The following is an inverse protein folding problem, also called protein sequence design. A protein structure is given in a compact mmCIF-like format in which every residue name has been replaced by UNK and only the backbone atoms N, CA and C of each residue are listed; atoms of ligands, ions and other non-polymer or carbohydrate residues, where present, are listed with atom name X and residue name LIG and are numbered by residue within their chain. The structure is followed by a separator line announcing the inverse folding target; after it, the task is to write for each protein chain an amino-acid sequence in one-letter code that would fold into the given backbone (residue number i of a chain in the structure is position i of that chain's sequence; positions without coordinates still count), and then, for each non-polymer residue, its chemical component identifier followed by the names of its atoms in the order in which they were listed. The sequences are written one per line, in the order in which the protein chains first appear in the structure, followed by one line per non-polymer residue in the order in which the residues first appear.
data_IF_023522794328
#
_entry.id   IF_023522794328
#
_cell.length_a   1.000
_cell.length_b   1.000
_cell.length_c   1.000
_cell.angle_alpha   90.00
_cell.angle_beta   90.00
_cell.angle_gamma   90.00
#
_symmetry.space_group_name_H-M   'P 1'
#
loop_
_entity.id
_entity.type
_entity.pdbx_description
1 polymer ?
#
# COMPACT_ATOMS: atom_id res chain seq x y z
N UNK A 1 16.09 63.65 8.45
CA UNK A 1 16.28 62.92 6.91
C UNK A 1 15.96 61.50 7.24
N UNK A 2 14.79 61.06 6.44
CA UNK A 2 14.54 59.30 6.91
C UNK A 2 15.46 58.91 5.43
N UNK A 3 16.37 58.13 5.89
CA UNK A 3 16.68 56.67 4.91
C UNK A 3 15.67 55.75 4.96
N UNK A 4 15.14 55.54 3.61
CA UNK A 4 14.61 54.48 3.40
C UNK A 4 15.22 53.51 3.12
N UNK A 5 15.31 52.68 4.21
CA UNK A 5 16.13 50.72 3.88
C UNK A 5 15.72 50.43 2.15
N UNK A 6 16.95 50.62 1.37
CA UNK A 6 16.68 49.96 0.20
C UNK A 6 16.29 48.23 -0.08
N UNK A 7 16.23 47.64 1.62
CA UNK A 7 16.20 45.96 1.64
C UNK A 7 14.36 45.84 1.38
N UNK A 8 13.78 46.30 1.07
CA UNK A 8 12.64 46.26 0.46
C UNK A 8 11.60 46.04 -0.46
N UNK A 9 12.42 45.52 -1.68
CA UNK A 9 11.76 44.92 -2.92
C UNK A 9 12.82 44.55 -3.65
N UNK A 10 13.21 43.23 -2.83
CA UNK A 10 13.55 41.94 -3.33
C UNK A 10 12.52 41.62 -4.19
N UNK A 11 12.30 41.90 -5.40
CA UNK A 11 11.44 41.61 -6.39
C UNK A 11 11.76 40.07 -6.69
N UNK A 12 10.90 39.17 -5.84
CA UNK A 12 10.76 37.68 -6.43
C UNK A 12 10.55 37.86 -7.95
N UNK A 13 11.74 37.14 -8.19
CA UNK A 13 11.83 37.13 -10.03
C UNK A 13 11.50 35.51 -9.89
N UNK A 14 10.28 35.39 -10.87
CA UNK A 14 9.73 34.36 -10.85
C UNK A 14 10.54 33.66 -12.32
N UNK A 15 11.60 32.46 -12.02
CA UNK A 15 12.63 31.99 -12.72
C UNK A 15 11.54 31.42 -13.91
N UNK A 16 12.56 31.37 -14.75
CA UNK A 16 12.34 30.88 -15.97
C UNK A 16 12.03 29.07 -15.70
N UNK A 17 12.13 28.63 -14.71
CA UNK A 17 12.09 26.87 -14.69
C UNK A 17 10.60 27.32 -13.94
N UNK A 18 10.63 28.18 -13.09
CA UNK A 18 8.95 28.03 -12.37
C UNK A 18 8.16 27.83 -13.96
N UNK A 19 8.29 29.47 -14.50
CA UNK A 19 7.33 29.51 -15.77
C UNK A 19 7.74 27.82 -15.98
N UNK A 20 8.67 27.44 -16.81
CA UNK A 20 8.66 25.55 -17.59
C UNK A 20 7.73 25.08 -16.47
N UNK A 21 8.00 24.88 -15.37
CA UNK A 21 7.31 23.80 -14.73
C UNK A 21 5.83 24.31 -14.73
N UNK A 22 5.36 25.75 -14.33
CA UNK A 22 3.92 25.99 -14.45
C UNK A 22 3.60 25.02 -16.31
N UNK A 23 4.38 26.04 -17.46
CA UNK A 23 3.78 25.46 -18.38
C UNK A 23 3.79 23.95 -18.85
N UNK A 24 4.79 23.15 -18.48
CA UNK A 24 4.54 21.79 -18.57
C UNK A 24 3.10 21.03 -17.13
N UNK A 25 2.83 21.76 -16.27
CA UNK A 25 1.52 21.26 -16.12
C UNK A 25 0.42 21.71 -16.30
N UNK A 26 0.42 23.18 -17.31
CA UNK A 26 -0.59 23.13 -18.47
C UNK A 26 -0.64 22.60 -19.69
N UNK A 27 0.57 22.38 -19.84
CA UNK A 27 0.29 20.97 -21.58
C UNK A 27 -0.04 20.02 -21.13
N UNK A 28 0.19 19.25 -19.67
CA UNK A 28 -0.68 18.03 -19.40
C UNK A 28 -2.02 18.13 -18.78
N UNK A 29 -2.14 19.13 -18.30
CA UNK A 29 -3.44 19.34 -17.77
C UNK A 29 -4.45 19.49 -19.30
N UNK A 30 -3.87 20.34 -20.49
CA UNK A 30 -4.30 20.37 -21.99
C UNK A 30 -4.48 18.90 -22.38
N UNK A 31 -3.07 18.10 -22.21
CA UNK A 31 -3.76 16.75 -22.94
C UNK A 31 -4.55 16.37 -22.54
N UNK A 32 -5.06 16.23 -20.99
CA UNK A 32 -5.84 15.35 -20.48
C UNK A 32 -7.44 16.12 -20.50
N UNK A 33 -7.49 17.31 -20.94
CA UNK A 33 -8.95 17.79 -21.43
C UNK A 33 -9.17 17.30 -23.33
N UNK A 34 -8.31 17.20 -23.43
CA UNK A 34 -8.39 16.65 -24.92
C UNK A 34 -8.35 14.97 -24.98
N UNK A 35 -7.63 14.08 -24.59
CA UNK A 35 -7.71 12.47 -24.62
C UNK A 35 -8.98 12.09 -24.02
N UNK A 36 -9.53 12.62 -22.88
CA UNK A 36 -10.11 11.81 -21.77
C UNK A 36 -11.77 11.97 -22.23
N UNK A 37 -11.82 13.17 -23.34
CA UNK A 37 -13.34 13.19 -24.06
C UNK A 37 -13.29 12.45 -25.10
N UNK A 38 -12.35 12.28 -26.01
CA UNK A 38 -11.75 11.34 -27.19
C UNK A 38 -12.06 9.51 -26.62
N UNK A 39 -11.55 9.75 -25.49
CA UNK A 39 -11.46 8.04 -24.93
C UNK A 39 -12.94 7.66 -24.12
N UNK A 40 -13.39 8.22 -23.94
CA UNK A 40 -15.19 8.60 -23.56
C UNK A 40 -16.06 8.34 -24.55
N UNK A 41 -16.14 9.03 -25.64
CA UNK A 41 -16.55 8.98 -27.08
C UNK A 41 -15.91 7.60 -27.45
N UNK A 42 -15.03 7.29 -27.53
CA UNK A 42 -14.31 6.01 -28.02
C UNK A 42 -15.21 4.99 -27.35
N UNK A 43 -14.99 4.67 -25.98
CA UNK A 43 -15.75 3.54 -25.28
C UNK A 43 -17.67 3.68 -24.90
N UNK A 44 -17.94 4.83 -25.54
CA UNK A 44 -19.42 5.05 -26.09
C UNK A 44 -19.64 4.53 -27.02
N UNK A 45 -18.63 4.51 -28.20
CA UNK A 45 -19.17 4.28 -29.64
C UNK A 45 -18.98 2.56 -29.82
N UNK A 46 -17.80 1.94 -29.22
CA UNK A 46 -17.37 0.46 -29.37
C UNK A 46 -18.92 0.04 -27.93
N UNK A 47 -19.47 0.31 -27.14
CA UNK A 47 -20.76 -0.05 -26.75
C UNK A 47 -21.70 0.00 -27.25
N UNK A 48 -22.01 1.11 -28.11
CA UNK A 48 -22.91 1.32 -29.40
C UNK A 48 -22.67 0.09 -30.52
N UNK A 49 -21.46 0.08 -30.57
CA UNK A 49 -21.59 -0.84 -32.17
C UNK A 49 -21.44 -2.16 -31.67
N UNK A 50 -21.03 -2.87 -30.06
CA UNK A 50 -21.41 -3.94 -29.68
C UNK A 50 -23.17 -4.34 -28.98
N UNK A 51 -23.87 -3.06 -29.19
CA UNK A 51 -25.34 -2.83 -28.84
C UNK A 51 -25.74 -3.84 -30.06
N UNK A 52 -25.73 -2.89 -31.57
CA UNK A 52 -26.13 -3.02 -32.50
C UNK A 52 -25.66 -4.49 -33.61
N UNK A 53 -24.56 -4.84 -33.01
CA UNK A 53 -24.25 -6.61 -33.28
C UNK A 53 -24.64 -6.95 -32.60
N UNK A 54 -25.42 -7.01 -31.00
CA UNK A 54 -26.34 -8.17 -29.92
C UNK A 54 -27.73 -7.59 -30.67
N UNK A 55 -27.73 -6.89 -31.74
CA UNK A 55 -29.73 -6.57 -31.61
C UNK A 55 -30.43 -6.51 -30.71
N UNK A 56 -29.64 -5.87 -29.45
CA UNK A 56 -30.40 -5.47 -28.60
C UNK A 56 -30.64 -4.26 -28.52
N UNK A 57 -30.23 -3.18 -29.14
CA UNK A 57 -31.11 -1.82 -29.45
C UNK A 57 -32.21 -1.80 -29.94
N UNK A 58 -33.33 -2.07 -28.78
CA UNK A 58 -34.94 -1.30 -29.22
C UNK A 58 -35.17 -0.18 -30.00
N UNK A 59 -35.88 0.47 -29.87
CA UNK A 59 -36.26 1.60 -29.94
C UNK A 59 -36.09 2.65 -28.16
N UNK A 60 -36.27 2.34 -27.37
CA UNK A 60 -35.92 2.70 -26.26
C UNK A 60 -34.54 2.79 -25.98
N UNK A 61 -33.58 2.20 -26.30
CA UNK A 61 -32.15 2.03 -26.29
C UNK A 61 -31.08 3.23 -26.48
N UNK A 62 -31.72 3.73 -27.42
CA UNK A 62 -31.22 5.02 -28.33
C UNK A 62 -31.32 6.39 -26.87
N UNK A 63 -32.50 6.50 -26.89
CA UNK A 63 -32.32 7.43 -26.04
C UNK A 63 -31.78 7.12 -24.15
N UNK A 64 -31.75 6.24 -23.87
CA UNK A 64 -31.17 5.71 -22.63
C UNK A 64 -29.56 6.05 -23.00
N UNK A 65 -28.99 5.05 -23.93
CA UNK A 65 -27.72 5.46 -24.68
C UNK A 65 -27.77 7.07 -24.46
N UNK A 66 -28.30 8.17 -24.55
CA UNK A 66 -28.20 9.65 -25.14
C UNK A 66 -28.15 10.03 -23.71
N UNK A 67 -28.56 9.89 -22.94
CA UNK A 67 -28.84 10.05 -21.38
C UNK A 67 -27.36 9.57 -20.31
N UNK A 68 -26.77 8.59 -20.87
CA UNK A 68 -25.88 7.82 -19.80
C UNK A 68 -25.01 8.75 -20.91
N UNK A 69 -24.22 8.83 -22.26
CA UNK A 69 -23.84 10.10 -22.79
C UNK A 69 -23.44 11.18 -21.66
N UNK A 70 -24.73 11.88 -21.98
CA UNK A 70 -25.08 13.17 -21.32
C UNK A 70 -24.52 13.44 -19.96
N UNK A 71 -24.68 12.24 -19.43
CA UNK A 71 -24.31 11.99 -17.65
C UNK A 71 -22.97 12.12 -17.16
N UNK A 72 -22.18 10.97 -18.50
CA UNK A 72 -20.70 10.77 -18.29
C UNK A 72 -19.70 12.26 -18.94
N UNK A 73 -20.50 13.17 -20.08
CA UNK A 73 -20.04 14.46 -20.08
C UNK A 73 -19.97 15.44 -19.21
N UNK A 74 -21.52 15.35 -18.55
CA UNK A 74 -21.77 16.31 -17.81
C UNK A 74 -20.64 16.31 -16.15
N UNK A 75 -20.48 14.69 -15.52
CA UNK A 75 -19.65 14.62 -14.71
C UNK A 75 -18.32 15.14 -15.14
N UNK A 76 -17.84 14.94 -16.28
CA UNK A 76 -16.18 14.89 -17.16
C UNK A 76 -16.33 16.63 -16.95
N UNK A 77 -17.33 17.26 -17.06
CA UNK A 77 -16.88 19.14 -17.19
C UNK A 77 -17.15 19.46 -15.70
N UNK A 78 -17.89 18.99 -15.10
CA UNK A 78 -17.62 19.05 -13.48
C UNK A 78 -16.35 18.71 -12.83
N UNK A 79 -16.01 17.91 -12.99
CA UNK A 79 -14.39 17.22 -12.65
C UNK A 79 -13.33 18.36 -13.28
N UNK A 80 -13.95 18.48 -14.39
CA UNK A 80 -12.44 19.86 -14.98
C UNK A 80 -12.80 21.42 -14.58
N UNK A 81 -14.00 21.47 -14.16
CA UNK A 81 -14.12 22.46 -13.10
C UNK A 81 -13.46 23.14 -11.75
N UNK A 82 -13.45 21.87 -11.50
CA UNK A 82 -13.06 21.46 -9.89
C UNK A 82 -11.38 22.14 -10.12
N UNK A 83 -10.66 21.51 -11.28
CA UNK A 83 -8.95 21.61 -10.78
C UNK A 83 -8.38 23.05 -10.93
N UNK A 84 -8.85 24.04 -11.51
CA UNK A 84 -8.33 25.24 -11.18
C UNK A 84 -8.07 25.86 -10.01
N UNK A 85 -9.34 25.76 -9.42
CA UNK A 85 -9.54 26.10 -7.78
C UNK A 85 -8.11 25.49 -6.72
N UNK A 86 -7.60 24.51 -7.47
CA UNK A 86 -7.18 23.52 -6.27
C UNK A 86 -5.77 23.60 -7.36
N UNK A 87 -5.43 23.58 -8.31
CA UNK A 87 -3.94 24.10 -8.49
C UNK A 87 -3.71 25.68 -8.16
N UNK A 88 -4.41 26.52 -7.89
CA UNK A 88 -4.31 27.42 -7.54
C UNK A 88 -4.23 28.14 -6.39
N UNK A 89 -4.61 27.02 -5.29
CA UNK A 89 -4.23 26.91 -4.00
C UNK A 89 -3.12 26.33 -3.45
N UNK A 90 -2.59 25.39 -4.14
CA UNK A 90 -1.03 24.50 -4.29
C UNK A 90 0.04 25.73 -4.54
N UNK A 91 -0.40 25.89 -5.65
CA UNK A 91 0.81 27.38 -6.26
C UNK A 91 0.72 28.38 -5.17
N UNK A 92 0.16 29.33 -4.50
CA UNK A 92 -0.37 30.26 -3.15
C UNK A 92 0.76 29.84 -2.12
N UNK A 93 0.22 28.42 -1.65
CA UNK A 93 0.80 27.56 -0.25
C UNK A 93 2.49 27.79 -0.64
N UNK A 94 2.85 27.38 -1.75
CA UNK A 94 4.33 27.32 -2.29
C UNK A 94 5.21 28.61 -2.02
N UNK A 95 4.65 29.58 -2.86
CA UNK A 95 5.15 30.67 -2.47
C UNK A 95 5.20 31.79 -1.52
N UNK A 96 4.59 31.70 -0.31
CA UNK A 96 4.97 32.24 1.19
C UNK A 96 5.72 31.17 1.89
N UNK A 97 6.34 30.16 1.85
CA UNK A 97 7.14 29.71 2.47
C UNK A 97 8.81 29.80 2.37
N UNK A 98 9.30 31.13 3.31
CA UNK A 98 10.71 31.42 3.19
C UNK A 98 11.45 30.14 3.50
N UNK A 99 13.02 30.26 3.19
CA UNK A 99 14.12 29.68 3.12
C UNK A 99 15.22 30.67 3.38
N UNK A 100 15.52 30.27 4.45
CA UNK A 100 17.29 30.64 5.07
C UNK A 100 18.53 29.68 4.86
N UNK A 101 19.82 30.38 5.32
CA UNK A 101 20.93 30.60 4.87
C UNK A 101 21.42 29.12 4.68
N UNK A 102 20.63 28.16 4.37
CA UNK A 102 22.17 26.83 4.48
C UNK A 102 22.79 26.57 3.46
N UNK A 103 23.11 27.41 2.23
CA UNK A 103 23.54 27.02 1.28
C UNK A 103 24.92 27.20 0.98
N UNK A 104 25.69 27.77 2.12
CA UNK A 104 27.06 28.25 1.91
C UNK A 104 27.78 26.84 2.98
N UNK A 105 27.10 26.36 3.93
CA UNK A 105 27.70 25.16 4.63
C UNK A 105 27.88 23.84 3.54
N UNK A 106 26.92 23.99 2.24
CA UNK A 106 27.17 22.67 1.71
C UNK A 106 28.32 22.64 0.92
N UNK A 107 28.69 23.71 0.78
CA UNK A 107 29.75 23.81 -0.55
C UNK A 107 31.32 23.19 0.03
N UNK A 108 31.29 24.05 1.70
CA UNK A 108 32.48 23.46 2.51
C UNK A 108 32.70 22.11 2.86
N UNK A 109 31.85 21.67 2.56
CA UNK A 109 31.41 19.89 3.07
C UNK A 109 31.71 19.00 1.46
N UNK A 110 31.64 19.69 0.57
CA UNK A 110 31.95 19.05 -0.09
C UNK A 110 33.83 18.79 -0.59
N UNK A 111 34.73 19.50 -0.30
CA UNK A 111 35.83 19.87 -0.43
C UNK A 111 37.17 18.56 -0.55
N UNK A 112 36.65 17.86 0.02
CA UNK A 112 37.56 16.43 0.15
C UNK A 112 38.52 16.36 0.91
N UNK A 113 39.16 16.21 2.11
CA UNK A 113 40.33 16.18 2.40
C UNK A 113 40.60 15.47 3.53
N UNK A 114 40.73 13.67 2.79
CA UNK A 114 41.08 12.60 4.26
C UNK A 114 41.60 12.07 5.32
N UNK A 115 41.94 11.57 5.95
CA UNK A 115 40.66 9.94 6.48
C UNK A 115 40.81 9.64 7.45
N UNK A 116 39.73 8.24 8.09
CA UNK A 116 39.74 7.27 8.16
C UNK A 116 39.11 7.09 10.01
N UNK A 117 38.78 5.54 9.77
CA UNK A 117 38.39 4.17 9.58
C UNK A 117 37.26 3.56 10.99
N UNK A 118 36.65 2.74 10.24
CA UNK A 118 36.12 1.57 10.94
C UNK A 118 34.74 1.61 12.43
N UNK A 119 33.93 0.78 12.14
CA UNK A 119 33.26 -0.05 11.75
C UNK A 119 32.22 -0.60 11.06
N UNK A 120 32.10 -1.49 10.36
CA UNK A 120 31.51 -2.14 9.19
C UNK A 120 29.96 -2.37 9.03
N UNK A 121 29.93 -1.87 7.66
CA UNK A 121 28.45 -2.01 6.93
C UNK A 121 28.51 -3.77 6.76
N UNK A 122 26.97 -4.25 6.82
CA UNK A 122 27.46 -5.46 6.59
C UNK A 122 26.89 -5.62 4.59
N UNK A 123 28.23 -5.98 4.20
CA UNK A 123 28.24 -6.35 2.74
C UNK A 123 27.35 -7.26 3.17
N UNK A 124 26.13 -8.29 2.03
CA UNK A 124 26.00 -9.12 2.31
C UNK A 124 27.04 -9.86 1.06
N UNK A 125 27.97 -10.30 0.79
CA UNK A 125 28.67 -10.86 -0.33
C UNK A 125 27.91 -12.10 -0.71
N UNK A 126 27.36 -11.89 -1.78
CA UNK A 126 26.52 -13.18 -2.52
C UNK A 126 27.34 -14.61 -2.61
N UNK A 127 28.95 -14.33 -2.66
CA UNK A 127 29.91 -15.48 -2.18
C UNK A 127 29.66 -15.98 -0.85
N UNK A 128 29.36 -14.97 0.17
CA UNK A 128 29.45 -15.67 1.30
C UNK A 128 27.90 -16.50 1.63
N UNK A 129 26.60 -16.08 1.01
CA UNK A 129 25.36 -16.40 1.02
C UNK A 129 26.02 -17.69 0.91
N UNK A 130 26.28 -18.03 -0.71
CA UNK A 130 26.49 -19.32 -1.66
C UNK A 130 26.95 -20.42 -0.23
N UNK A 131 28.44 -19.72 0.02
CA UNK A 131 29.27 -20.52 0.66
C UNK A 131 28.55 -20.90 2.23
N UNK A 132 27.65 -20.14 2.77
CA UNK A 132 26.70 -20.26 3.71
C UNK A 132 26.09 -22.10 3.22
N UNK A 133 25.07 -21.70 2.50
CA UNK A 133 24.31 -22.16 1.52
C UNK A 133 24.62 -23.61 1.26
N UNK A 134 26.11 -23.66 0.58
CA UNK A 134 26.94 -25.27 0.78
C UNK A 134 27.63 -25.58 1.69
N UNK A 135 27.80 -24.84 2.67
CA UNK A 135 28.33 -25.65 3.89
C UNK A 135 27.07 -26.26 5.22
N UNK A 136 26.33 -25.24 4.93
CA UNK A 136 25.36 -25.88 5.68
C UNK A 136 24.39 -27.47 4.90
N UNK A 137 24.75 -27.29 3.34
CA UNK A 137 23.97 -28.96 2.81
C UNK A 137 25.45 -29.54 3.18
N UNK A 138 26.54 -29.37 3.36
CA UNK A 138 27.36 -30.43 3.34
C UNK A 138 27.30 -30.51 4.81
N UNK A 139 26.88 -29.89 5.95
CA UNK A 139 26.87 -30.47 6.82
C UNK A 139 25.57 -31.08 7.68
N UNK A 140 24.38 -30.83 6.41
CA UNK A 140 22.95 -32.05 6.89
C UNK A 140 23.44 -33.11 5.72
N UNK A 141 24.74 -33.34 5.12
CA UNK A 141 24.92 -34.78 4.39
C UNK A 141 24.72 -34.75 3.05
N UNK A 142 24.43 -33.72 2.56
CA UNK A 142 23.58 -33.41 0.94
C UNK A 142 24.83 -32.53 0.07
N UNK A 143 25.48 -33.98 -0.54
CA UNK A 143 26.86 -33.52 -1.65
C UNK A 143 25.86 -34.68 -2.30
N UNK A 144 25.04 -34.09 -2.89
CA UNK A 144 25.84 -34.59 -4.64
C UNK A 144 25.14 -33.32 -5.59
N UNK A 145 26.00 -32.80 -6.98
CA UNK A 145 25.20 -31.38 -7.58
C UNK A 145 24.24 -32.63 -8.60
N UNK A 146 23.27 -32.09 -8.87
CA UNK A 146 22.25 -32.76 -9.49
C UNK A 146 20.81 -31.95 -9.62
N UNK A 147 20.31 -31.75 -10.70
CA UNK A 147 18.71 -30.89 -10.32
C UNK A 147 17.68 -31.88 -9.66
N UNK A 148 17.16 -31.22 -8.52
CA UNK A 148 15.64 -30.68 -8.76
C UNK A 148 15.24 -29.57 -7.19
N UNK A 149 15.04 -28.28 -7.26
CA UNK A 149 14.34 -27.71 -6.10
C UNK A 149 13.26 -28.63 -5.60
N UNK A 150 13.54 -29.78 -5.01
CA UNK A 150 12.37 -30.03 -4.10
C UNK A 150 12.71 -29.51 -2.44
N UNK A 151 11.40 -27.99 -2.12
CA UNK A 151 11.57 -28.35 -0.78
C UNK A 151 10.97 -28.92 -0.09
N UNK A 152 12.22 -29.29 0.94
CA UNK A 152 11.87 -29.92 2.17
C UNK A 152 11.21 -29.62 3.35
N UNK A 153 10.44 -30.12 3.92
CA UNK A 153 9.51 -29.82 5.48
C UNK A 153 10.35 -28.94 6.09
N UNK A 154 9.66 -27.86 6.55
CA UNK A 154 10.53 -26.37 7.24
C UNK A 154 10.31 -26.79 8.49
N UNK A 155 10.62 -27.22 9.56
CA UNK A 155 11.14 -27.45 11.09
C UNK A 155 11.42 -26.47 11.27
N UNK A 156 11.66 -26.08 12.04
CA UNK A 156 11.53 -24.77 13.10
C UNK A 156 13.41 -24.24 13.41
N UNK A 157 14.28 -24.93 12.33
CA UNK A 157 15.69 -24.35 11.73
C UNK A 157 16.09 -23.49 11.05
N UNK A 158 15.03 -23.93 9.52
CA UNK A 158 15.56 -22.93 8.53
C UNK A 158 15.97 -21.65 8.41
N UNK A 159 17.27 -20.79 7.94
CA UNK A 159 17.71 -19.58 8.66
C UNK A 159 16.29 -18.95 7.27
N UNK A 160 15.64 -18.03 8.13
CA UNK A 160 14.76 -16.60 6.87
C UNK A 160 15.71 -15.99 6.12
N UNK A 161 15.61 -15.99 4.98
CA UNK A 161 16.64 -15.09 4.19
C UNK A 161 15.70 -13.62 3.85
N UNK A 162 16.67 -12.73 3.46
CA UNK A 162 16.24 -11.03 3.33
C UNK A 162 16.89 -11.06 1.64
N UNK A 163 16.58 -10.47 0.82
CA UNK A 163 15.01 -9.55 0.83
C UNK A 163 14.09 -10.83 0.85
N UNK A 164 13.29 -10.88 1.50
CA UNK A 164 11.76 -11.76 1.63
C UNK A 164 11.03 -11.94 0.47
N UNK A 165 10.97 -13.13 0.02
CA UNK A 165 10.17 -12.79 -1.36
C UNK A 165 8.75 -13.70 -1.66
N UNK A 166 8.22 -13.06 -2.27
CA UNK A 166 6.49 -13.84 -3.32
C UNK A 166 6.84 -14.21 -4.49
N UNK A 167 6.60 -14.83 -4.90
CA UNK A 167 7.07 -15.33 -5.74
C UNK A 167 6.00 -15.85 -6.67
N UNK A 168 4.66 -16.31 -6.23
CA UNK A 168 2.95 -16.16 -6.55
C UNK A 168 2.22 -15.49 -5.21
N UNK A 169 1.57 -14.57 -5.57
CA UNK A 169 0.74 -13.98 -4.90
C UNK A 169 -0.68 -13.12 -6.02
N UNK A 170 -2.07 -13.31 -5.64
CA UNK A 170 -2.79 -12.19 -5.87
C UNK A 170 -3.49 -11.67 -4.50
N UNK A 171 -3.29 -9.96 -5.33
CA UNK A 171 -3.88 -9.17 -4.18
C UNK A 171 -5.04 -8.65 -4.46
N UNK A 172 -6.03 -8.22 -3.92
CA UNK A 172 -6.82 -7.13 -3.84
C UNK A 172 -6.61 -5.90 -2.61
N UNK A 173 -7.69 -4.98 -3.29
CA UNK A 173 -7.26 -3.58 -2.26
C UNK A 173 -8.89 -2.71 -2.36
N UNK A 174 -8.90 -1.94 -1.16
CA UNK A 174 -9.45 -0.66 -1.62
C UNK A 174 -9.26 0.15 -0.39
N UNK A 175 -9.39 1.45 -0.86
CA UNK A 175 -8.95 2.41 -0.04
C UNK A 175 -10.43 3.36 0.46
N UNK A 176 -10.14 4.17 1.32
CA UNK A 176 -11.47 4.88 2.02
C UNK A 176 -10.48 6.11 2.04
N UNK A 177 -11.16 7.48 2.45
CA UNK A 177 -10.66 8.23 3.19
C UNK A 177 -11.48 8.82 4.55
N UNK A 178 -11.03 8.43 5.74
CA UNK A 178 -11.67 8.90 7.19
C UNK A 178 -11.22 10.04 7.74
N UNK A 179 -12.05 10.43 8.74
CA UNK A 179 -11.43 11.70 9.44
C UNK A 179 -9.85 11.49 9.91
N UNK A 180 -9.70 13.04 10.19
CA UNK A 180 -7.95 12.99 10.87
C UNK A 180 -8.30 12.21 12.11
N UNK A 181 -9.29 12.49 12.98
CA UNK A 181 -9.81 11.96 14.29
C UNK A 181 -9.58 10.53 14.00
N UNK A 182 -10.25 9.77 13.45
CA UNK A 182 -10.68 8.45 13.15
C UNK A 182 -9.06 7.99 13.06
N UNK A 183 -7.77 8.58 12.00
CA UNK A 183 -7.24 8.33 11.93
C UNK A 183 -6.03 7.87 12.73
N UNK A 184 -5.96 8.95 13.89
CA UNK A 184 -5.25 9.16 14.84
C UNK A 184 -5.68 8.38 16.11
N UNK A 185 -7.41 7.95 16.28
CA UNK A 185 -7.89 6.93 17.06
C UNK A 185 -7.61 5.75 16.84
N UNK A 186 -7.32 5.47 15.58
CA UNK A 186 -7.21 3.33 15.24
C UNK A 186 -5.89 3.46 15.31
N UNK A 187 -4.80 4.41 15.23
CA UNK A 187 -3.57 3.92 15.97
C UNK A 187 -3.54 4.23 17.41
N UNK A 188 -4.11 5.16 18.40
CA UNK A 188 -3.59 4.86 19.54
C UNK A 188 -5.04 3.17 19.97
N UNK A 189 -5.58 2.81 19.01
CA UNK A 189 -6.04 1.53 19.60
C UNK A 189 -5.62 0.48 18.86
N UNK A 190 -4.65 0.51 17.70
CA UNK A 190 -3.35 -0.39 17.44
C UNK A 190 -2.62 -0.45 18.76
N UNK A 191 -1.92 0.55 18.99
CA UNK A 191 -1.13 0.59 20.20
C UNK A 191 -1.87 0.05 21.63
N UNK A 192 -2.76 0.50 21.99
CA UNK A 192 -3.30 -0.19 23.66
C UNK A 192 -3.81 -2.00 22.87
N UNK A 193 -3.57 -2.35 22.09
CA UNK A 193 -4.00 -3.64 21.65
C UNK A 193 -2.62 -4.46 21.41
N UNK A 194 -1.93 -3.79 21.20
CA UNK A 194 -0.34 -4.05 21.02
C UNK A 194 0.12 -4.33 19.76
N UNK A 195 -0.63 -4.16 18.28
CA UNK A 195 -0.42 -4.09 17.47
C UNK A 195 0.68 -3.09 16.73
N UNK A 196 0.70 -2.27 17.54
CA UNK A 196 1.92 -1.15 17.21
C UNK A 196 2.63 -0.70 18.50
N UNK A 197 3.27 -0.28 18.78
CA UNK A 197 4.60 0.30 19.55
C UNK A 197 3.71 1.59 19.97
N UNK A 198 3.81 2.25 21.04
CA UNK A 198 3.22 3.46 21.30
C UNK A 198 3.69 4.19 20.65
N UNK A 199 5.77 4.37 20.78
CA UNK A 199 6.37 4.96 20.11
C UNK A 199 6.07 5.54 18.54
N UNK A 200 5.09 4.52 18.01
CA UNK A 200 4.99 4.93 16.54
C UNK A 200 3.97 5.87 16.77
N UNK A 201 3.45 6.03 17.54
CA UNK A 201 2.72 7.48 17.29
C UNK A 201 3.36 8.97 17.52
N UNK A 202 4.93 8.57 18.41
CA UNK A 202 5.55 10.07 18.09
C UNK A 202 6.35 9.99 17.26
N UNK A 203 6.46 8.94 16.51
CA UNK A 203 7.26 9.06 15.52
C UNK A 203 6.38 9.00 13.85
N UNK A 204 5.67 8.56 13.85
CA UNK A 204 4.30 8.28 12.96
C UNK A 204 3.07 9.91 12.92
N UNK A 205 2.60 9.92 11.80
CA UNK A 205 1.96 10.66 11.55
C UNK A 205 0.89 10.41 10.42
N UNK A 206 -0.08 10.43 10.50
CA UNK A 206 -1.29 9.89 9.40
C UNK A 206 -0.60 11.10 8.30
N UNK A 207 -0.64 10.79 6.73
CA UNK A 207 -1.03 11.56 6.19
C UNK A 207 -2.42 12.26 5.80
N UNK A 208 -2.25 13.79 5.89
CA UNK A 208 -3.58 14.38 5.31
C UNK A 208 -3.58 14.88 3.59
N UNK A 209 -4.51 14.10 2.76
CA UNK A 209 -4.95 13.93 1.49
C UNK A 209 -5.55 15.38 1.07
N UNK A 210 -5.91 16.25 1.78
CA UNK A 210 -6.56 16.99 1.65
C UNK A 210 -7.71 17.54 2.32
N UNK A 211 -8.51 18.25 2.98
CA UNK A 211 -9.63 18.66 3.82
C UNK A 211 -10.13 17.57 4.99
N UNK A 212 -8.90 17.61 5.58
CA UNK A 212 -8.68 16.48 6.66
C UNK A 212 -9.13 15.26 6.58
N UNK A 213 -8.98 14.64 5.16
CA UNK A 213 -8.64 13.33 5.21
C UNK A 213 -7.98 12.65 4.65
N UNK A 214 -8.00 11.10 5.52
CA UNK A 214 -6.49 9.93 5.64
C UNK A 214 -6.79 8.99 5.08
N UNK A 215 -5.99 8.35 4.48
CA UNK A 215 -6.25 6.94 3.48
C UNK A 215 -6.25 6.06 4.09
N UNK A 216 -7.10 4.85 4.80
CA UNK A 216 -7.02 3.66 5.04
C UNK A 216 -7.26 2.76 3.53
N UNK A 217 -6.73 1.89 3.64
CA UNK A 217 -7.07 0.70 3.14
C UNK A 217 -6.89 -0.57 3.29
N UNK A 218 -7.65 -1.76 3.10
CA UNK A 218 -8.09 -3.05 3.10
C UNK A 218 -7.12 -3.61 2.16
N UNK A 219 -6.55 -4.61 2.53
CA UNK A 219 -5.64 -5.53 1.52
C UNK A 219 -5.83 -6.85 1.71
N UNK A 220 -6.26 -7.52 0.75
CA UNK A 220 -6.36 -8.93 0.63
C UNK A 220 -5.43 -9.83 -0.02
N UNK A 221 -4.81 -10.62 0.33
CA UNK A 221 -3.84 -11.71 -0.42
C UNK A 221 -3.90 -12.97 -0.34
N UNK A 222 -3.83 -13.44 -1.48
CA UNK A 222 -3.69 -15.10 -0.74
C UNK A 222 -2.26 -15.37 -2.41
N UNK A 223 -1.14 -15.75 -0.92
CA UNK A 223 0.20 -15.99 -1.21
C UNK A 223 0.33 -17.52 -1.21
N UNK A 224 0.57 -17.83 -2.84
CA UNK A 224 0.70 -19.33 -3.19
C UNK A 224 1.76 -19.91 -2.98
N UNK A 225 2.83 -19.11 -3.25
CA UNK A 225 4.27 -19.04 -3.16
C UNK A 225 5.09 -18.02 -2.53
N UNK A 226 5.93 -18.28 -1.56
CA UNK A 226 6.05 -17.13 -0.57
C UNK A 226 6.97 -17.61 0.48
N UNK A 227 8.39 -16.84 0.47
CA UNK A 227 9.17 -17.53 1.66
C UNK A 227 8.31 -17.03 3.31
N UNK A 228 7.17 -16.24 3.09
CA UNK A 228 6.25 -16.34 4.43
C UNK A 228 5.27 -17.87 4.80
N UNK A 229 5.47 -19.14 3.83
CA UNK A 229 4.63 -19.82 3.55
C UNK A 229 3.78 -19.34 2.83
N UNK A 230 2.65 -20.55 2.94
CA UNK A 230 1.36 -20.46 1.94
C UNK A 230 -0.08 -19.95 2.96
N UNK A 231 0.08 -18.59 2.47
CA UNK A 231 -1.14 -17.93 3.47
C UNK A 231 -1.86 -17.31 2.66
N UNK A 232 -3.44 -16.74 3.54
CA UNK A 232 -4.07 -16.04 3.10
C UNK A 232 -3.84 -14.41 4.11
N UNK A 233 -3.96 -13.82 3.34
CA UNK A 233 -4.17 -12.21 4.35
C UNK A 233 -5.08 -11.51 4.34
N UNK A 234 -5.39 -10.77 5.46
CA UNK A 234 -6.22 -9.93 5.21
C UNK A 234 -5.53 -8.95 6.28
N UNK A 235 -5.35 -7.78 5.83
CA UNK A 235 -4.44 -6.37 6.68
C UNK A 235 -5.69 -5.02 6.93
N UNK A 236 -5.39 -4.38 7.44
CA UNK A 236 -6.13 -3.14 7.62
C UNK A 236 -4.29 -1.74 7.78
N UNK A 237 -4.53 -0.86 6.74
CA UNK A 237 -3.41 -0.08 6.92
C UNK A 237 -3.84 1.35 6.72
N UNK A 238 -3.04 1.94 7.37
CA UNK A 238 -2.66 2.96 7.26
C UNK A 238 -1.88 4.28 6.75
N UNK A 239 -2.15 5.36 5.69
CA UNK A 239 -1.07 5.95 5.19
C UNK A 239 -0.34 6.81 6.21
N UNK A 240 0.94 6.75 5.90
CA UNK A 240 1.52 7.06 7.44
C UNK A 240 2.76 8.02 6.66
N UNK A 241 3.59 9.19 7.03
CA UNK A 241 4.94 9.36 7.45
C UNK A 241 5.58 9.49 8.52
N UNK A 242 6.82 9.48 8.54
CA UNK A 242 7.43 10.14 9.31
C UNK A 242 7.29 12.18 10.45
N UNK A 243 7.05 11.98 11.43
CA UNK A 243 7.18 13.36 12.14
C UNK A 243 8.47 14.28 11.77
N UNK A 244 8.29 15.06 11.83
CA UNK A 244 9.45 16.72 12.09
C UNK A 244 9.83 16.26 10.54
N UNK A 245 9.89 15.02 9.51
CA UNK A 245 10.51 15.57 8.52
C UNK A 245 10.18 16.48 7.05
N UNK A 246 10.58 16.79 6.39
CA UNK A 246 10.39 18.07 5.55
C UNK A 246 9.78 17.46 4.29
N UNK A 247 9.93 16.38 3.86
CA UNK A 247 9.17 15.32 2.30
C UNK A 247 9.37 13.56 2.89
N UNK A 248 9.07 13.59 3.78
CA UNK A 248 8.39 12.29 4.15
C UNK A 248 7.82 11.46 2.97
N UNK A 249 8.44 10.65 2.37
CA UNK A 249 7.65 9.52 1.55
C UNK A 249 6.64 8.81 2.46
N UNK A 250 5.39 9.25 1.26
CA UNK A 250 4.83 8.02 2.25
C UNK A 250 4.41 6.63 2.18
N UNK A 251 4.09 6.10 3.01
CA UNK A 251 4.01 4.33 3.55
C UNK A 251 2.77 4.13 3.67
N UNK A 252 2.83 2.52 3.75
CA UNK A 252 1.64 1.89 4.95
C UNK A 252 2.29 1.65 6.40
N UNK A 253 1.30 1.54 7.16
CA UNK A 253 1.28 1.39 8.33
C UNK A 253 0.28 -0.14 8.82
N UNK A 254 0.98 -1.34 9.15
CA UNK A 254 -0.41 -1.83 9.68
C UNK A 254 -0.74 -1.64 10.61
N UNK A 255 -2.34 -0.97 10.85
CA UNK A 255 -2.96 -1.40 11.82
C UNK A 255 -3.57 -2.88 12.38
N UNK A 256 -3.85 -3.77 11.40
CA UNK A 256 -4.08 -4.91 11.41
C UNK A 256 -3.67 -5.79 10.59
N UNK A 257 -2.98 -7.16 10.79
CA UNK A 257 -2.31 -7.81 9.57
C UNK A 257 -3.23 -9.43 10.16
N UNK A 258 -3.95 -10.26 9.27
CA UNK A 258 -4.24 -11.09 9.69
C UNK A 258 -4.04 -12.30 8.77
N UNK A 259 -3.38 -13.25 9.28
CA UNK A 259 -2.93 -14.32 8.30
C UNK A 259 -3.43 -16.12 8.75
N UNK A 260 -3.41 -16.74 7.75
CA UNK A 260 -3.73 -18.34 7.84
C UNK A 260 -2.30 -19.09 8.30
N UNK A 261 -1.06 -18.70 8.07
CA UNK A 261 -0.13 -19.34 8.21
C UNK A 261 0.61 -18.94 9.38
N UNK A 262 1.20 -20.07 10.37
CA UNK A 262 2.01 -19.58 11.73
C UNK A 262 3.15 -19.10 11.17
N UNK A 263 3.98 -19.64 10.44
CA UNK A 263 5.37 -19.26 10.17
C UNK A 263 5.81 -17.97 9.73
N UNK A 264 4.64 -17.23 9.46
CA UNK A 264 4.94 -16.06 8.85
C UNK A 264 5.07 -14.70 10.07
N UNK A 265 4.48 -15.37 11.24
CA UNK A 265 4.21 -14.77 12.53
C UNK A 265 5.32 -13.92 13.31
N UNK A 266 6.39 -15.08 13.83
CA UNK A 266 7.77 -14.61 14.69
C UNK A 266 8.49 -13.96 13.85
N UNK A 267 8.84 -13.94 12.68
CA UNK A 267 9.72 -13.75 11.84
C UNK A 267 9.11 -12.23 11.19
N UNK A 268 8.14 -11.71 11.11
CA UNK A 268 7.36 -10.65 10.99
C UNK A 268 7.57 -9.95 12.30
N UNK A 269 7.40 -9.89 13.08
CA UNK A 269 7.67 -9.78 14.16
C UNK A 269 8.63 -9.10 14.68
N UNK A 270 9.76 -10.39 14.36
CA UNK A 270 11.28 -9.85 15.07
C UNK A 270 12.22 -9.50 14.42
N UNK A 271 11.41 -9.28 12.34
CA UNK A 271 12.43 -8.75 12.09
C UNK A 271 11.92 -7.36 11.40
N UNK A 272 11.06 -7.28 11.23
CA UNK A 272 9.84 -5.69 10.90
C UNK A 272 9.24 -5.38 11.80
N UNK A 273 9.08 -5.93 13.20
CA UNK A 273 8.39 -5.43 14.18
C UNK A 273 6.83 -5.64 13.51
N UNK A 274 6.64 -6.09 12.27
CA UNK A 274 4.91 -6.14 12.43
C UNK A 274 4.42 -7.39 13.04
N UNK A 275 3.26 -6.72 13.97
CA UNK A 275 2.41 -7.60 14.59
C UNK A 275 1.56 -8.45 13.62
N UNK A 276 1.28 -9.43 13.68
CA UNK A 276 0.41 -10.59 12.83
C UNK A 276 -0.81 -10.77 13.64
N UNK A 277 -1.61 -11.29 13.37
CA UNK A 277 -3.04 -12.27 14.50
C UNK A 277 -2.99 -13.66 13.32
N UNK A 278 -3.22 -14.38 13.88
CA UNK A 278 -3.35 -16.01 13.57
C UNK A 278 -4.66 -16.34 13.46
N UNK A 279 -5.25 -16.59 12.04
CA UNK A 279 -6.29 -17.33 11.94
C UNK A 279 -5.64 -18.85 10.87
N UNK A 280 -5.93 -19.64 12.72
CA UNK A 280 -5.30 -20.57 11.73
C UNK A 280 -6.39 -22.27 11.01
N UNK A 281 -6.11 -21.84 9.95
CA UNK A 281 -7.30 -22.82 8.98
C UNK A 281 -7.05 -24.11 9.54
N UNK A 282 -6.14 -24.76 9.86
CA UNK A 282 -5.75 -26.32 9.98
C UNK A 282 -6.88 -26.77 10.82
N UNK A 283 -7.04 -26.04 11.72
CA UNK A 283 -7.69 -25.98 13.28
C UNK A 283 -9.51 -26.05 12.79
N UNK A 284 -10.01 -25.76 12.06
CA UNK A 284 -10.79 -24.52 11.78
C UNK A 284 -11.89 -25.67 10.69
N UNK A 285 -13.55 -25.64 11.10
CA UNK A 285 -13.97 -26.47 9.66
C UNK A 285 -14.00 -25.63 8.60
N UNK A 286 -14.21 -26.49 7.80
CA UNK A 286 -14.53 -25.62 6.10
C UNK A 286 -15.07 -24.29 6.19
N UNK A 287 -16.27 -24.12 6.68
CA UNK A 287 -16.90 -22.84 6.73
C UNK A 287 -16.97 -21.74 7.63
N UNK A 288 -15.48 -22.14 8.52
CA UNK A 288 -14.96 -20.97 9.10
C UNK A 288 -13.53 -20.55 8.87
N UNK A 289 -12.97 -21.69 7.87
CA UNK A 289 -11.66 -21.32 7.37
C UNK A 289 -12.05 -19.67 6.39
N UNK A 290 -10.52 -19.31 6.84
CA UNK A 290 -10.52 -17.85 5.62
C UNK A 290 -9.93 -18.45 4.31
N UNK A 291 -10.74 -18.23 3.90
CA UNK A 291 -10.36 -18.86 2.08
C UNK A 291 -10.57 -17.74 0.95
N UNK A 292 -10.21 -17.83 0.15
CA UNK A 292 -10.22 -16.89 -1.36
C UNK A 292 -10.95 -17.97 -2.45
N UNK A 293 -12.02 -17.27 -2.98
CA UNK A 293 -13.01 -17.72 -4.43
C UNK A 293 -12.68 -17.11 -5.41
N UNK A 294 -12.26 -17.63 -6.77
CA UNK A 294 -11.89 -17.00 -7.61
C UNK A 294 -12.79 -17.42 -8.86
N UNK A 295 -14.12 -16.28 -9.36
CA UNK A 295 -14.81 -15.97 -9.72
C UNK A 295 -14.24 -15.49 -11.37
N UNK A 296 -14.81 -15.60 -12.31
CA UNK A 296 -14.89 -14.66 -14.29
C UNK A 296 -14.49 -13.33 -13.74
N UNK A 297 -15.33 -12.73 -13.22
CA UNK A 297 -15.30 -11.04 -12.86
C UNK A 297 -15.24 -10.57 -11.30
N UNK A 298 -14.96 -11.68 -10.30
CA UNK A 298 -14.66 -11.27 -9.30
C UNK A 298 -14.20 -12.06 -8.52
N UNK A 299 -14.10 -11.78 -7.42
CA UNK A 299 -12.90 -12.57 -6.19
C UNK A 299 -13.47 -12.43 -4.69
N UNK A 300 -13.93 -13.28 -4.27
CA UNK A 300 -14.10 -13.68 -2.92
C UNK A 300 -13.38 -13.84 -1.63
N UNK A 301 -12.87 -12.93 -0.71
CA UNK A 301 -11.97 -13.67 0.26
C UNK A 301 -12.80 -13.90 1.66
N UNK A 302 -12.71 -14.50 2.53
CA UNK A 302 -13.47 -14.14 4.06
C UNK A 302 -13.40 -15.85 4.85
N UNK A 303 -14.43 -15.44 5.46
CA UNK A 303 -14.68 -16.90 5.90
C UNK A 303 -15.88 -18.12 5.19
N UNK A 304 -15.45 -19.23 4.97
CA UNK A 304 -15.57 -20.21 4.19
C UNK A 304 -16.04 -19.87 2.17
N UNK A 305 -15.27 -18.33 2.36
CA UNK A 305 -15.28 -17.82 0.57
C UNK A 305 -15.58 -18.68 0.07
N UNK A 306 -14.91 -20.17 -0.41
CA UNK A 306 -14.27 -21.09 -1.63
C UNK A 306 -16.02 -21.71 -1.21
N UNK A 307 -16.81 -22.16 -0.18
CA UNK A 307 -17.82 -22.44 -0.25
C UNK A 307 -19.36 -21.26 -0.30
N UNK A 308 -19.11 -20.48 -0.49
CA UNK A 308 -19.85 -19.35 -0.49
C UNK A 308 -20.35 -18.79 -1.97
N UNK A 309 -19.42 -19.19 -3.21
CA UNK A 309 -19.49 -18.71 -4.47
C UNK A 309 -21.28 -18.57 -5.29
N UNK A 310 -22.10 -19.43 -4.61
CA UNK A 310 -22.98 -20.03 -4.60
C UNK A 310 -24.13 -19.31 -3.51
N UNK A 311 -24.04 -18.45 -2.40
CA UNK A 311 -25.16 -17.87 -1.56
C UNK A 311 -24.45 -17.01 -0.68
N UNK A 312 -24.72 -15.70 -1.10
CA UNK A 312 -24.58 -14.92 -0.14
C UNK A 312 -24.53 -14.89 0.87
N UNK A 313 -23.82 -14.84 2.22
CA UNK A 313 -24.14 -15.50 3.71
C UNK A 313 -23.65 -14.37 4.65
N UNK A 314 -24.61 -12.78 4.06
CA UNK A 314 -24.54 -11.74 5.21
C UNK A 314 -24.42 -12.01 6.57
N UNK A 315 -23.91 -13.18 7.26
CA UNK A 315 -24.16 -13.62 8.43
C UNK A 315 -22.35 -13.74 8.85
N UNK A 316 -21.67 -13.72 7.92
CA UNK A 316 -20.12 -13.77 8.06
C UNK A 316 -19.56 -12.88 7.33
N UNK A 317 -17.94 -12.52 7.61
CA UNK A 317 -16.96 -11.81 7.16
C UNK A 317 -16.85 -11.73 5.84
N UNK A 318 -17.36 -11.11 4.80
CA UNK A 318 -16.71 -11.94 3.32
C UNK A 318 -16.47 -10.26 2.47
N UNK A 319 -15.14 -10.50 2.01
CA UNK A 319 -14.65 -9.18 0.97
C UNK A 319 -15.08 -9.56 -0.30
N UNK A 320 -15.74 -9.00 -1.11
CA UNK A 320 -15.43 -9.50 -2.63
C UNK A 320 -15.39 -7.87 -3.41
N UNK A 321 -14.15 -8.55 -4.18
CA UNK A 321 -13.73 -7.67 -5.03
C UNK A 321 -13.97 -7.59 -6.57
N UNK A 322 -13.75 -6.61 -7.48
CA UNK A 322 -14.46 -6.72 -9.26
C UNK A 322 -12.46 -7.32 -9.26
N UNK A 323 -13.12 -8.70 -10.18
CA UNK A 323 -11.43 -9.13 -10.66
C UNK A 323 -11.21 -8.64 -12.13
N UNK A 324 -10.63 -7.78 -12.53
CA UNK A 324 -10.29 -7.12 -13.59
C UNK A 324 -9.02 -6.39 -13.83
N UNK A 325 -8.60 -5.95 -15.62
CA UNK A 325 -7.80 -5.43 -15.86
C UNK A 325 -6.40 -6.14 -16.39
N UNK A 326 -5.68 -5.60 -17.04
CA UNK A 326 -4.54 -6.39 -18.22
C UNK A 326 -3.22 -5.59 -17.92
N UNK A 327 -3.47 -5.02 -16.49
CA UNK A 327 -2.14 -3.76 -16.72
C UNK A 327 -0.91 -4.72 -15.94
N UNK A 328 0.21 -4.16 -16.34
CA UNK A 328 1.11 -4.80 -15.35
C UNK A 328 2.17 -3.96 -15.07
N UNK A 329 2.58 -3.75 -13.96
CA UNK A 329 3.29 -3.20 -13.65
C UNK A 329 5.41 -3.88 -13.20
N UNK A 330 6.16 -3.16 -12.97
CA UNK A 330 7.49 -3.61 -12.82
C UNK A 330 8.22 -2.75 -11.82
N UNK A 331 8.71 -3.77 -10.45
CA UNK A 331 9.43 -2.78 -9.52
C UNK A 331 8.77 -1.77 -9.05
N UNK A 332 7.19 -1.47 -8.60
CA UNK A 332 6.90 -0.75 -7.90
C UNK A 332 7.23 -0.53 -6.97
N UNK A 333 7.68 0.37 -6.37
CA UNK A 333 8.45 0.59 -4.67
C UNK A 333 7.34 0.52 -3.90
N UNK A 334 7.06 0.09 -2.92
CA UNK A 334 6.34 0.74 -1.48
C UNK A 334 6.95 0.93 -0.45
N UNK A 335 6.18 1.50 0.72
CA UNK A 335 6.98 1.67 2.04
C UNK A 335 6.23 0.93 2.95
N UNK A 336 6.38 0.16 3.36
CA UNK A 336 6.49 -0.61 5.10
C UNK A 336 6.93 0.00 6.61
N UNK A 337 6.19 0.77 6.87
CA UNK A 337 6.17 1.34 8.46
C UNK A 337 6.00 0.73 9.40
N UNK A 338 6.94 0.72 10.21
CA UNK A 338 6.86 -0.16 11.73
C UNK A 338 7.60 0.37 12.29
N UNK A 339 7.46 -0.59 13.93
CA UNK A 339 8.69 -0.02 15.06
C UNK A 339 9.24 -1.29 15.54
N UNK A 340 10.30 -1.24 15.37
CA UNK A 340 11.52 -2.89 15.77
C UNK A 340 12.17 -2.49 16.67
N UNK A 341 12.20 -3.83 17.89
CA UNK A 341 13.06 -3.41 18.92
C UNK A 341 14.37 -3.72 18.25
N UNK A 342 15.61 -3.10 18.59
CA UNK A 342 17.37 -3.42 18.55
C UNK A 342 17.38 -4.77 18.65
N UNK A 343 17.82 -5.37 17.71
CA UNK A 343 18.91 -7.01 18.43
C UNK A 343 19.86 -6.58 19.04
N UNK A 344 19.65 -7.05 20.70
CA UNK A 344 20.96 -7.33 21.70
C UNK A 344 20.07 -7.37 22.82
N UNK A 345 20.94 -7.50 24.04
CA UNK A 345 20.69 -7.11 25.64
C UNK A 345 21.57 -5.66 25.75
N UNK A 346 21.03 -4.44 26.41
CA UNK A 346 19.16 -4.74 26.91
C UNK A 346 18.75 -4.22 26.31
N UNK A 347 17.51 -4.48 25.96
CA UNK A 347 16.62 -4.02 24.67
C UNK A 347 16.39 -2.65 24.73
N UNK A 348 16.73 -2.09 24.19
CA UNK A 348 16.44 -0.38 24.05
C UNK A 348 15.08 0.00 23.72
N UNK A 349 15.09 1.20 23.40
CA UNK A 349 13.61 2.04 22.93
C UNK A 349 13.25 1.36 21.61
N UNK A 350 12.15 1.37 21.37
CA UNK A 350 11.54 0.70 19.61
C UNK A 350 12.03 1.82 19.09
N UNK A 351 12.24 1.20 17.94
CA UNK A 351 12.71 2.51 16.77
C UNK A 351 11.67 2.18 15.55
N UNK A 352 11.39 3.54 14.78
CA UNK A 352 10.39 3.56 14.12
C UNK A 352 11.35 3.13 12.95
N UNK A 353 10.75 2.28 12.39
CA UNK A 353 11.68 2.00 11.01
C UNK A 353 10.81 1.57 9.65
N UNK A 354 11.16 1.28 8.50
CA UNK A 354 10.60 1.53 7.13
C UNK A 354 11.46 0.36 6.41
N UNK A 355 10.64 -0.32 5.94
CA UNK A 355 11.53 -1.60 4.70
C UNK A 355 10.90 -1.26 3.34
N UNK A 356 11.47 -1.19 2.90
CA UNK A 356 11.17 -1.63 1.34
C UNK A 356 10.35 -2.63 0.47
N UNK A 357 9.11 -2.64 0.17
CA UNK A 357 8.82 -3.85 -0.68
C UNK A 357 8.71 -3.21 -1.76
N UNK A 358 9.21 -4.25 -2.88
CA UNK A 358 9.05 -3.91 -4.36
C UNK A 358 8.65 -4.60 -5.03
N UNK A 359 7.53 -4.45 -5.59
CA UNK A 359 6.40 -5.22 -6.45
C UNK A 359 6.04 -5.59 -7.84
N UNK A 360 6.08 -6.45 -8.91
CA UNK A 360 5.83 -6.74 -9.75
C UNK A 360 4.06 -7.32 -9.94
N UNK A 361 3.83 -6.63 -10.90
CA UNK A 361 2.07 -7.36 -11.25
C UNK A 361 1.74 -7.67 -12.56
N UNK A 362 1.08 -8.43 -12.88
CA UNK A 362 0.34 -9.10 -14.05
C UNK A 362 -1.36 -8.87 -13.86
N UNK A 363 -1.62 -8.62 -15.00
CA UNK A 363 -3.23 -8.85 -14.69
C UNK A 363 -4.66 -7.62 -13.89
N UNK A 364 -3.12 -6.55 -13.67
CA UNK A 364 -3.53 -5.33 -12.75
C UNK A 364 -4.67 -4.53 -13.25
N UNK A 365 -5.33 -4.16 -12.43
CA UNK A 365 -7.03 -3.30 -12.60
C UNK A 365 -6.80 -2.21 -11.44
N UNK A 366 -7.05 -1.09 -11.80
CA UNK A 366 -7.44 -0.06 -11.30
C UNK A 366 -8.68 0.94 -11.25
N UNK A 367 -9.48 0.91 -10.31
CA UNK A 367 -10.67 2.26 -10.52
C UNK A 367 -11.15 2.82 -9.57
N UNK A 368 -11.60 3.95 -9.73
CA UNK A 368 -11.97 5.06 -8.91
C UNK A 368 -13.55 4.52 -8.57
N UNK A 369 -13.77 4.61 -6.89
CA UNK A 369 -14.92 4.01 -6.83
C UNK A 369 -15.38 2.90 -6.68
N UNK A 370 -16.20 1.92 -7.31
CA UNK A 370 -16.44 0.52 -7.72
C UNK A 370 -17.09 -0.45 -7.04
N UNK A 371 -18.03 -1.42 -7.23
CA UNK A 371 -18.51 -2.47 -6.42
C UNK A 371 -17.58 -3.04 -5.40
N UNK A 372 -16.88 -3.19 -4.53
CA UNK A 372 -16.64 -3.75 -3.14
C UNK A 372 -17.69 -4.15 -2.27
N UNK A 373 -17.87 -5.46 -2.47
CA UNK A 373 -18.75 -5.65 -1.25
C UNK A 373 -17.79 -6.51 -0.02
N UNK A 374 -18.35 -5.55 1.05
CA UNK A 374 -18.23 -5.93 2.63
C UNK A 374 -19.06 -6.52 3.03
N UNK A 375 -19.27 -7.48 3.99
CA UNK A 375 -20.46 -8.09 4.77
C UNK A 375 -19.61 -8.36 5.52
N UNK A 376 -20.62 -8.20 6.79
CA UNK A 376 -19.92 -8.12 8.32
C UNK A 376 -20.82 -8.61 8.45
N UNK A 377 -20.59 -9.84 9.92
CA UNK A 377 -21.80 -10.51 10.59
C UNK A 377 -22.37 -9.26 11.74
N UNK A 378 -23.52 -9.73 12.13
CA UNK A 378 -24.55 -8.99 12.55
C UNK A 378 -24.13 -8.90 14.13
N UNK A 379 -24.07 -9.91 14.82
CA UNK A 379 -23.23 -10.14 16.38
C UNK A 379 -22.02 -10.66 16.16
N UNK A 380 -21.26 -9.89 17.29
CA UNK A 380 -20.09 -9.51 17.71
C UNK A 380 -19.60 -10.73 19.03
N UNK A 381 -20.78 -10.96 19.30
CA UNK A 381 -20.64 -12.18 21.08
C UNK A 381 -19.92 -13.44 20.56
N UNK A 382 -19.85 -13.95 19.50
CA UNK A 382 -20.11 -15.45 19.26
C UNK A 382 -18.38 -15.72 18.51
N UNK A 383 -17.74 -14.61 18.54
CA UNK A 383 -16.64 -14.63 17.60
C UNK A 383 -16.26 -15.13 16.20
N UNK A 384 -15.48 -15.65 16.12
CA UNK A 384 -14.98 -17.09 15.14
C UNK A 384 -16.56 -17.39 14.91
N UNK A 385 -16.81 -17.99 15.79
CA UNK A 385 -18.54 -19.02 15.61
C UNK A 385 -19.29 -18.10 15.04
N UNK A 386 -19.62 -16.70 15.19
CA UNK A 386 -20.28 -15.66 14.81
C UNK A 386 -19.89 -15.25 13.13
N UNK A 387 -18.96 -15.71 12.91
CA UNK A 387 -18.54 -15.78 11.30
C UNK A 387 -17.43 -13.87 11.10
N UNK A 388 -17.01 -13.41 12.59
CA UNK A 388 -15.91 -12.63 12.56
C UNK A 388 -14.86 -13.34 12.63
N UNK A 389 -13.48 -12.37 12.28
CA UNK A 389 -12.07 -12.83 12.72
C UNK A 389 -11.53 -12.45 14.08
N UNK A 390 -12.59 -12.94 15.08
CA UNK A 390 -12.47 -11.95 16.73
C UNK A 390 -11.83 -13.31 17.23
N UNK A 391 -10.74 -13.38 17.41
CA UNK A 391 -10.14 -14.24 18.62
C UNK A 391 -9.55 -13.49 20.06
N UNK A 392 -10.15 -14.39 21.28
CA UNK A 392 -9.94 -14.12 22.95
C UNK A 392 -8.13 -12.76 22.56
N UNK A 393 -8.79 -11.40 23.28
CA UNK A 393 -7.46 -10.67 23.87
C UNK A 393 -7.25 -9.87 22.81
N UNK A 394 -8.23 -9.87 21.65
CA UNK A 394 -7.27 -9.18 19.74
C UNK A 394 -8.41 -8.00 20.06
N UNK A 395 -8.22 -6.62 19.28
CA UNK A 395 -9.57 -6.03 18.92
C UNK A 395 -10.07 -6.74 17.83
N UNK A 396 -11.16 -6.23 17.12
CA UNK A 396 -11.95 -6.51 16.30
C UNK A 396 -12.32 -6.07 15.05
N UNK A 397 -11.43 -6.72 13.84
CA UNK A 397 -11.29 -6.16 12.80
C UNK A 397 -12.58 -5.73 12.19
N UNK A 398 -13.87 -6.44 12.17
CA UNK A 398 -15.30 -6.42 11.86
C UNK A 398 -15.68 -4.94 12.75
N UNK A 399 -15.48 -4.52 13.99
CA UNK A 399 -15.64 -3.44 14.28
C UNK A 399 -15.27 -2.42 14.03
N UNK A 400 -13.86 -2.58 13.95
CA UNK A 400 -13.04 -1.44 13.35
C UNK A 400 -13.40 -1.23 11.52
N UNK A 401 -13.92 -1.91 10.82
CA UNK A 401 -14.90 -1.59 9.96
C UNK A 401 -15.82 -1.31 10.10
N UNK A 402 -16.89 -1.60 10.81
CA UNK A 402 -18.04 -0.82 11.57
C UNK A 402 -18.32 0.33 12.00
N UNK A 403 -16.94 0.72 12.74
CA UNK A 403 -17.19 1.80 13.93
C UNK A 403 -16.49 3.28 12.64
N UNK A 404 -15.87 2.70 11.06
CA UNK A 404 -15.56 3.41 10.15
C UNK A 404 -16.91 3.54 9.15
N UNK A 405 -17.95 2.92 9.13
CA UNK A 405 -19.10 2.72 8.33
C UNK A 405 -18.80 2.28 6.80
N UNK A 406 -17.47 1.53 7.39
CA UNK A 406 -17.02 0.96 5.75
C UNK A 406 -17.76 -0.05 4.94
N UNK A 407 -18.54 -0.84 5.33
CA UNK A 407 -19.44 -1.67 4.73
C UNK A 407 -20.51 -1.16 4.33
N UNK A 408 -20.81 0.56 4.88
CA UNK A 408 -21.82 1.21 3.96
C UNK A 408 -21.30 2.37 3.07
N UNK A 409 -20.17 2.26 2.87
CA UNK A 409 -19.57 3.28 1.73
C UNK A 409 -18.93 2.54 0.87
N UNK A 410 -18.88 3.20 -0.22
CA UNK A 410 -18.18 2.87 -1.86
C UNK A 410 -16.29 3.72 -1.23
N UNK A 411 -15.71 2.77 -2.02
CA UNK A 411 -14.40 2.96 -1.58
C UNK A 411 -14.08 4.07 -2.45
N UNK A 412 -12.82 5.00 -2.13
CA UNK A 412 -12.81 6.05 -3.16
C UNK A 412 -11.63 5.56 -4.03
N UNK A 413 -10.90 4.29 -4.41
CA UNK A 413 -10.43 3.04 -5.36
C UNK A 413 -10.23 2.19 -4.23
N UNK A 414 -10.34 1.13 -5.57
CA UNK A 414 -9.85 -0.37 -5.61
C UNK A 414 -9.09 -0.67 -6.53
N UNK A 415 -8.29 -2.01 -6.50
CA UNK A 415 -7.66 -2.31 -7.14
C UNK A 415 -7.88 -3.95 -7.75
N UNK A 416 -7.17 -4.65 -8.21
CA UNK A 416 -6.77 -6.06 -8.41
C UNK A 416 -5.63 -6.56 -9.20
N UNK A 417 -5.19 -7.25 -8.40
CA UNK A 417 -3.63 -8.18 -9.21
C UNK A 417 -3.88 -9.56 -9.42
N UNK A 418 -3.65 -9.78 -10.71
CA UNK A 418 -4.09 -11.49 -10.71
C UNK A 418 -2.59 -12.29 -10.35
N UNK A 419 -1.52 -11.85 -11.20
CA UNK A 419 -0.41 -12.29 -10.64
C UNK A 419 0.59 -11.60 -9.79
N UNK A 420 1.25 -11.76 -8.71
CA UNK A 420 1.85 -10.66 -8.00
C UNK A 420 3.04 -11.69 -7.52
N UNK A 421 4.42 -10.68 -7.70
CA UNK A 421 5.80 -10.96 -7.05
C UNK A 421 6.30 -9.68 -5.98
N UNK A 422 6.99 -10.18 -4.67
CA UNK A 422 7.52 -9.32 -4.17
C UNK A 422 8.96 -9.57 -3.51
N UNK A 423 9.34 -8.14 -3.19
CA UNK A 423 10.61 -8.75 -2.15
C UNK A 423 10.76 -7.61 -1.10
N UNK A 424 10.56 -8.23 0.28
CA UNK A 424 10.35 -6.91 1.02
C UNK A 424 11.84 -7.02 1.56
N UNK A 425 12.32 -6.29 1.53
CA UNK A 425 14.07 -5.34 2.67
C UNK A 425 14.01 -5.85 3.99
N UNK A 426 15.05 -5.76 4.60
CA UNK A 426 15.40 -5.57 5.45
C UNK A 426 15.19 -4.22 6.41
N UNK A 427 14.20 -4.13 7.34
CA UNK A 427 13.62 -2.29 7.87
C UNK A 427 14.90 -1.59 8.33
N UNK A 428 15.30 -0.87 8.10
CA UNK A 428 16.04 0.63 8.11
C UNK A 428 14.89 2.01 9.12
N UNK A 429 16.10 1.61 10.07
CA UNK A 429 15.48 3.03 10.70
C UNK A 429 15.21 4.13 10.10
N UNK A 430 14.33 5.00 10.15
CA UNK A 430 14.02 5.94 9.88
C UNK A 430 14.96 7.24 10.28
N UNK A 431 15.61 7.37 11.03
CA UNK A 431 16.46 8.14 10.91
C UNK A 431 17.92 8.91 10.65
N UNK A 432 18.33 6.82 10.45
CA UNK A 432 19.75 6.82 9.51
C UNK A 432 19.67 6.79 8.34
N UNK A 433 19.08 7.18 7.22
CA UNK A 433 18.94 6.58 6.20
C UNK A 433 19.88 6.77 4.83
N UNK A 434 20.79 5.51 4.37
CA UNK A 434 21.65 5.63 3.46
C UNK A 434 20.75 6.81 2.34
N UNK A 435 21.99 7.51 1.48
CA UNK A 435 21.37 8.05 0.54
C UNK A 435 20.84 6.99 -1.08
N UNK A 436 19.70 7.10 -1.53
CA UNK A 436 19.21 6.51 -2.76
C UNK A 436 17.79 5.55 -2.24
N UNK A 437 17.75 5.63 -0.79
CA UNK A 437 16.36 4.66 -0.15
C UNK A 437 14.68 5.77 -0.15
N UNK A 438 14.94 6.74 -0.61
CA UNK A 438 13.82 7.53 -1.07
C UNK A 438 13.04 6.82 -2.59
N UNK A 439 11.53 7.33 -2.77
CA UNK A 439 11.19 6.69 -3.83
C UNK A 439 11.24 7.35 -4.72
N UNK A 440 11.95 8.80 -4.41
CA UNK A 440 11.86 10.07 -5.11
C UNK A 440 12.90 9.73 -6.24
N UNK A 441 14.08 9.03 -6.49
CA UNK A 441 15.17 9.34 -7.35
C UNK A 441 15.20 7.99 -8.16
N UNK A 442 14.99 7.88 -9.54
CA UNK A 442 15.59 7.50 -10.56
C UNK A 442 16.45 8.53 -11.39
N UNK A 443 17.43 8.25 -11.27
CA UNK A 443 18.65 9.07 -11.75
C UNK A 443 18.98 8.88 -13.68
N UNK A 444 18.09 7.85 -13.99
CA UNK A 444 18.36 7.65 -15.36
C UNK A 444 17.40 8.10 -16.18
N UNK A 445 16.02 8.68 -15.60
CA UNK A 445 15.16 9.50 -16.14
C UNK A 445 15.36 11.40 -17.19
N UNK A 446 15.89 11.49 -17.93
CA UNK A 446 16.75 12.88 -17.74
C UNK A 446 15.43 14.21 -17.74
#
# INVERSE_FOLDING_TARGET
MIEHDPSELERKRVTSDDTYRLYRAWMRLGEQMISRPLDLAGGTAARIADGLVLGTLGHEGTAQMARSVARDYARLATEMLAVPPSAIGVAVDEFDTVTSPTHDMVERALSGTDPAPSVTAVVVDPSLAESQRRALARDAGFESAGADLSVPDTGPRAPFLLPARVRDASQAWASWFVSRADADRLMSEACNSGHLAEEAIDTLAPVDVGRGGVMVSLVASDYRASDFGVTQEIGLTLTVSPRGTRFPDPGQIFLRLIVTDPYSLATARQIWGIRKDLHDNRTLPPGSRLDVAYGADRVGFGLGAAQALAVSRRDKLQLGFPRFGTGRSDRVPALVYSTTQPHGPPAGPTEACRALLTRSGAGEGMQYGGDVTLSLPADRAAGIAAGCLCAGGMACLCDTLRSLDLHRRKPAANGWTERMTCTLAEPVTVAGQPPGYSVTKDPRIP
#
